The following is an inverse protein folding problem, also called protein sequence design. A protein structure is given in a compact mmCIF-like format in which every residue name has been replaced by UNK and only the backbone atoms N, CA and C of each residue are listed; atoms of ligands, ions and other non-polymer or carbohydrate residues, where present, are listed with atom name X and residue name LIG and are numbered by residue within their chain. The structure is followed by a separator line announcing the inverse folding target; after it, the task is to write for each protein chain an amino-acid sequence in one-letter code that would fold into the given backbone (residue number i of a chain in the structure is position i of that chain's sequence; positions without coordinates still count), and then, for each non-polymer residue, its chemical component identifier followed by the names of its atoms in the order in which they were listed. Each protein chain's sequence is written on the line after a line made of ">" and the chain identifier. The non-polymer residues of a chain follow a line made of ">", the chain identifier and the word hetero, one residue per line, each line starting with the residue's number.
data_IF_185156798321
#
_entry.id   IF_185156798321
#
_cell.length_a   1.000
_cell.length_b   1.000
_cell.length_c   1.000
_cell.angle_alpha   90.00
_cell.angle_beta   90.00
_cell.angle_gamma   90.00
#
_symmetry.space_group_name_H-M   'P 1'
#
loop_
_entity.id
_entity.type
_entity.pdbx_description
1 polymer ?
#
# COMPACT_ATOMS: atom_id res chain seq x y z
N UNK A 1 18.23 -18.44 -9.98
CA UNK A 1 17.13 -17.53 -8.84
C UNK A 1 16.01 -17.19 -10.03
N UNK A 2 14.97 -18.23 -10.05
CA UNK A 2 13.51 -17.20 -10.92
C UNK A 2 12.89 -16.31 -10.44
N UNK A 3 12.91 -15.44 -11.26
CA UNK A 3 12.18 -14.22 -10.58
C UNK A 3 10.85 -14.69 -10.97
N UNK A 4 9.42 -14.71 -10.41
CA UNK A 4 8.28 -14.83 -10.63
C UNK A 4 7.54 -13.75 -11.47
N UNK A 5 7.01 -14.02 -12.47
CA UNK A 5 5.96 -12.97 -13.14
C UNK A 5 5.84 -11.96 -12.05
N UNK A 6 5.44 -10.54 -12.25
CA UNK A 6 4.96 -9.84 -11.07
C UNK A 6 3.42 -10.18 -11.20
N UNK A 7 2.80 -10.22 -10.23
CA UNK A 7 1.59 -10.53 -10.42
C UNK A 7 0.81 -12.38 -9.97
N UNK A 8 1.88 -13.19 -9.27
CA UNK A 8 1.95 -14.14 -8.78
C UNK A 8 0.93 -14.05 -7.60
N UNK A 9 0.60 -13.18 -6.65
CA UNK A 9 -0.21 -13.40 -5.61
C UNK A 9 -1.60 -12.49 -6.02
N UNK A 10 -2.09 -12.22 -6.88
CA UNK A 10 -3.02 -11.74 -7.99
C UNK A 10 -4.33 -12.57 -7.95
N UNK A 11 -3.90 -14.26 -8.81
CA UNK A 11 -4.82 -15.12 -8.72
C UNK A 11 -5.25 -16.08 -7.40
N UNK A 12 -5.07 -15.82 -6.37
CA UNK A 12 -5.70 -16.76 -5.33
C UNK A 12 -6.23 -15.23 -4.57
N UNK A 13 -6.09 -14.19 -4.09
CA UNK A 13 -6.48 -13.17 -3.79
C UNK A 13 -7.99 -12.95 -3.56
N UNK A 14 -8.96 -12.63 -5.26
CA UNK A 14 -9.63 -11.71 -5.73
C UNK A 14 -10.63 -12.63 -4.68
N UNK A 15 -10.99 -13.73 -4.17
CA UNK A 15 -12.15 -14.37 -4.70
C UNK A 15 -12.23 -14.36 -2.89
N UNK A 16 -11.15 -13.92 -1.94
CA UNK A 16 -10.87 -13.89 -0.71
C UNK A 16 -11.40 -12.38 0.38
N UNK A 17 -10.57 -11.58 -1.21
CA UNK A 17 -10.71 -10.60 -0.83
C UNK A 17 -12.25 -9.60 -1.04
N UNK A 18 -12.95 -10.34 -2.16
CA UNK A 18 -14.64 -9.96 -2.37
C UNK A 18 -15.01 -9.53 -0.95
N UNK A 19 -15.21 -10.78 0.01
CA UNK A 19 -16.60 -10.81 1.08
C UNK A 19 -15.38 -9.47 2.26
N UNK A 20 -14.34 -9.75 2.60
CA UNK A 20 -13.96 -9.29 3.73
C UNK A 20 -13.67 -7.66 3.38
N UNK A 21 -12.95 -7.25 2.06
CA UNK A 21 -12.33 -6.01 2.11
C UNK A 21 -13.58 -4.59 1.83
N UNK A 22 -15.08 -5.07 1.20
CA UNK A 22 -16.55 -4.46 0.74
C UNK A 22 -16.86 -4.01 2.54
N UNK A 23 -17.05 -4.76 3.29
CA UNK A 23 -17.49 -4.79 4.86
C UNK A 23 -16.74 -4.40 5.46
N UNK A 24 -14.96 -4.32 5.53
CA UNK A 24 -14.17 -3.67 6.30
C UNK A 24 -13.87 -2.12 6.42
N UNK A 25 -13.83 -1.89 4.87
CA UNK A 25 -13.69 -0.77 4.46
C UNK A 25 -14.55 0.43 3.80
N UNK A 26 -15.65 0.17 3.89
CA UNK A 26 -16.88 0.63 3.01
C UNK A 26 -16.73 1.10 2.02
N UNK A 27 -16.05 0.78 1.36
CA UNK A 27 -16.13 0.62 -0.48
C UNK A 27 -17.30 -0.43 -0.71
N UNK A 28 -18.03 0.23 -1.90
CA UNK A 28 -19.27 -0.04 -2.31
C UNK A 28 -18.58 -1.29 -3.07
N UNK A 29 -19.86 -2.53 -3.32
CA UNK A 29 -19.46 -3.70 -4.36
C UNK A 29 -19.10 -3.38 -5.52
N UNK A 30 -19.46 -2.03 -6.16
CA UNK A 30 -19.54 -1.79 -7.23
C UNK A 30 -18.18 -0.97 -7.71
N UNK A 31 -17.51 0.12 -7.03
CA UNK A 31 -16.30 0.75 -7.09
C UNK A 31 -15.03 -0.43 -6.61
N UNK A 32 -15.64 -1.55 -5.79
CA UNK A 32 -14.52 -2.93 -6.05
C UNK A 32 -14.24 -2.99 -7.47
N UNK A 33 -15.47 -3.65 -7.72
CA UNK A 33 -15.53 -4.18 -9.13
C UNK A 33 -14.93 -3.44 -10.17
N UNK A 34 -15.69 -2.23 -10.28
CA UNK A 34 -14.90 -1.00 -11.30
C UNK A 34 -13.12 -1.06 -11.43
N UNK A 35 -12.42 -1.05 -9.85
CA UNK A 35 -10.98 -0.88 -9.70
C UNK A 35 -10.61 -2.29 -10.07
N UNK A 36 -11.10 -3.84 -9.86
CA UNK A 36 -10.71 -4.96 -10.14
C UNK A 36 -10.97 -4.90 -11.63
N UNK A 37 -11.63 -4.15 -12.62
CA UNK A 37 -11.46 -4.24 -14.01
C UNK A 37 -10.55 -3.49 -14.14
N UNK A 38 -10.40 -2.54 -13.67
CA UNK A 38 -9.39 -1.78 -14.10
C UNK A 38 -8.03 -2.58 -13.93
N UNK A 39 -7.70 -3.90 -13.43
CA UNK A 39 -6.35 -4.11 -12.61
C UNK A 39 -5.33 -4.54 -13.89
N UNK A 40 -6.14 -5.08 -15.37
CA UNK A 40 -5.22 -5.07 -16.13
C UNK A 40 -4.39 -4.12 -16.40
N UNK A 41 -4.88 -3.31 -16.91
CA UNK A 41 -4.67 -1.36 -17.59
C UNK A 41 -3.95 -0.98 -16.63
N UNK A 42 -3.67 -1.26 -15.16
CA UNK A 42 -2.67 -0.29 -14.04
C UNK A 42 -1.93 -1.17 -14.28
N UNK A 43 -2.12 -2.26 -14.39
CA UNK A 43 -0.50 -3.27 -14.50
C UNK A 43 0.46 -2.76 -15.60
N UNK A 44 -0.25 -2.80 -16.69
CA UNK A 44 0.01 -2.65 -18.22
C UNK A 44 0.72 -1.10 -17.75
N UNK A 45 0.16 -0.21 -17.22
CA UNK A 45 0.67 1.14 -16.59
C UNK A 45 1.90 1.22 -15.93
N UNK A 46 2.09 0.04 -15.22
CA UNK A 46 2.76 0.16 -13.95
C UNK A 46 4.32 -1.00 -14.25
N UNK A 47 4.00 -1.88 -15.04
CA UNK A 47 4.97 -3.19 -15.36
C UNK A 47 6.13 -2.40 -15.59
N UNK A 48 6.51 -1.66 -15.70
CA UNK A 48 7.94 -1.04 -16.03
C UNK A 48 8.59 0.02 -14.83
N UNK A 49 7.30 0.59 -14.11
CA UNK A 49 7.47 1.38 -13.25
C UNK A 49 8.45 0.74 -11.72
N UNK A 50 9.74 1.28 -11.86
CA UNK A 50 10.78 0.52 -11.00
C UNK A 50 10.61 0.31 -9.71
N UNK A 51 9.90 1.89 -9.08
CA UNK A 51 8.92 1.98 -7.36
C UNK A 51 8.20 0.71 -7.23
N UNK A 52 7.25 0.26 -8.31
CA UNK A 52 6.09 -0.24 -7.98
C UNK A 52 6.48 -1.98 -8.37
N UNK A 53 7.54 -1.89 -9.28
CA UNK A 53 8.37 -3.26 -8.96
C UNK A 53 8.66 -3.45 -7.84
N UNK A 54 9.52 -2.50 -7.02
CA UNK A 54 10.29 -2.89 -5.63
C UNK A 54 8.93 -2.66 -4.54
N UNK A 55 8.15 -2.24 -4.23
CA UNK A 55 6.67 -2.48 -3.96
C UNK A 55 6.56 -3.95 -3.76
N UNK A 56 6.09 -4.36 -4.58
CA UNK A 56 5.10 -5.64 -5.07
C UNK A 56 6.64 -6.51 -4.61
N UNK A 57 7.72 -6.77 -4.92
CA UNK A 57 9.08 -7.88 -4.34
C UNK A 57 8.69 -7.33 -2.81
N UNK A 58 8.40 -6.32 -2.30
CA UNK A 58 8.16 -6.56 -0.96
C UNK A 58 7.09 -6.76 -0.02
N UNK A 59 5.87 -6.19 -1.09
CA UNK A 59 4.59 -6.88 -0.49
C UNK A 59 4.30 -8.62 -0.59
N UNK A 60 4.82 -9.43 -1.73
CA UNK A 60 5.20 -10.63 -1.85
C UNK A 60 5.71 -11.52 -1.11
N UNK A 61 6.71 -10.68 -0.25
CA UNK A 61 7.31 -11.26 1.22
C UNK A 61 6.88 -10.84 2.41
N UNK A 62 6.55 -9.95 2.27
CA UNK A 62 5.82 -9.40 3.73
C UNK A 62 4.20 -9.60 3.92
N UNK A 63 3.60 -9.88 2.98
CA UNK A 63 2.14 -10.03 3.38
C UNK A 63 1.70 -11.35 3.29
N UNK A 64 1.15 -11.61 3.75
CA UNK A 64 0.91 -13.28 4.11
C UNK A 64 -0.84 -13.71 4.48
N UNK A 65 -1.47 -12.71 4.07
CA UNK A 65 -3.27 -12.84 4.18
C UNK A 65 -3.82 -12.32 2.96
N UNK A 66 -3.16 -10.98 3.18
CA UNK A 66 -4.16 -9.73 1.65
C UNK A 66 -3.45 -9.29 0.69
N UNK A 67 -2.62 -10.44 0.05
CA UNK A 67 -1.88 -10.26 -0.87
C UNK A 67 -2.57 -9.13 -2.15
N UNK A 68 -3.83 -9.34 -2.10
CA UNK A 68 -4.39 -8.39 -3.07
C UNK A 68 -4.39 -6.86 -2.87
N UNK A 69 -4.04 -6.63 -1.27
CA UNK A 69 -3.93 -5.00 -1.02
C UNK A 69 -3.24 -4.06 -2.13
N UNK A 70 -1.83 -4.98 -1.92
CA UNK A 70 -1.09 -4.26 -2.88
C UNK A 70 -1.16 -3.94 -4.03
N UNK A 71 -2.26 -4.82 -4.76
CA UNK A 71 -2.54 -4.78 -6.47
C UNK A 71 -3.39 -4.05 -6.43
N UNK A 72 -4.98 -4.41 -5.80
CA UNK A 72 -6.17 -3.53 -5.70
C UNK A 72 -5.78 -1.94 -5.22
N UNK A 73 -5.66 -2.38 -4.00
CA UNK A 73 -5.37 -0.43 -3.15
C UNK A 73 -4.57 0.00 -3.56
N UNK A 74 -3.33 -0.40 -3.59
CA UNK A 74 -2.41 0.58 -3.84
C UNK A 74 -1.37 0.82 -5.38
N UNK A 75 -2.13 0.08 -6.00
CA UNK A 75 -1.80 0.31 -7.82
C UNK A 75 -2.84 1.62 -8.33
N UNK A 76 -4.14 1.35 -7.49
CA UNK A 76 -5.41 1.81 -7.58
C UNK A 76 -5.17 3.90 -6.97
N UNK A 77 -4.50 3.73 -5.90
CA UNK A 77 -3.81 4.55 -4.83
C UNK A 77 -2.69 5.27 -5.59
N UNK A 78 -1.68 4.45 -6.06
CA UNK A 78 -0.68 4.85 -7.51
C UNK A 78 -1.45 5.88 -8.81
N UNK A 79 -1.97 5.17 -9.14
CA UNK A 79 -3.03 5.98 -10.56
C UNK A 79 -3.99 7.56 -10.18
N UNK A 80 -4.36 7.19 -8.78
CA UNK A 80 -5.11 8.75 -8.57
C UNK A 80 -4.44 9.69 -7.96
N UNK A 81 -3.20 9.41 -7.41
CA UNK A 81 -2.57 10.24 -6.80
C UNK A 81 -1.24 10.66 -7.37
N UNK A 82 -0.46 11.77 -6.91
CA UNK A 82 0.53 12.11 -7.88
C UNK A 82 1.99 12.19 -6.78
N UNK A 83 1.37 12.85 -5.52
CA UNK A 83 2.36 13.23 -4.29
C UNK A 83 3.01 11.51 -3.94
N UNK A 84 4.09 12.34 -3.55
CA UNK A 84 5.75 10.93 -2.60
C UNK A 84 4.55 10.91 -0.68
N UNK A 85 4.89 9.83 -0.38
CA UNK A 85 4.23 9.22 -0.03
C UNK A 85 4.52 7.58 1.15
N UNK A 86 4.06 7.85 2.35
CA UNK A 86 4.62 6.75 3.57
C UNK A 86 4.11 5.44 3.15
N UNK A 87 4.62 4.13 2.95
CA UNK A 87 4.11 3.57 2.57
C UNK A 87 4.30 2.49 4.02
N UNK A 88 3.04 1.33 4.34
CA UNK A 88 3.07 0.61 5.31
C UNK A 88 3.01 -0.68 5.47
N UNK A 89 4.03 -1.92 5.18
CA UNK A 89 4.00 -3.30 5.12
C UNK A 89 3.15 -3.89 5.93
N UNK A 90 2.54 -4.92 6.36
CA UNK A 90 2.26 -5.56 7.19
C UNK A 90 2.21 -6.99 6.88
N UNK A 91 2.06 -7.77 7.27
CA UNK A 91 1.46 -8.74 7.20
C UNK A 91 -0.10 -9.96 6.80
N UNK A 92 -0.72 -9.02 7.28
CA UNK A 92 -2.07 -8.32 7.04
C UNK A 92 -2.48 -7.38 5.56
N UNK A 93 -1.19 -6.99 5.12
CA UNK A 93 -1.93 -6.35 3.74
C UNK A 93 -0.93 -4.84 3.95
N UNK A 94 -1.22 -3.98 3.41
CA UNK A 94 -0.68 -2.51 2.94
C UNK A 94 -1.64 -1.14 3.67
N UNK A 95 -0.31 -0.20 3.88
CA UNK A 95 -1.41 1.48 3.95
C UNK A 95 -0.73 2.24 3.35
N UNK A 96 -1.24 3.34 2.94
CA UNK A 96 -0.23 4.85 2.45
C UNK A 96 -1.03 5.78 2.78
N UNK A 97 0.15 6.71 3.09
CA UNK A 97 -0.57 8.07 3.70
C UNK A 97 0.61 9.39 2.60
N UNK A 98 -0.16 10.03 1.80
CA UNK A 98 0.40 10.94 1.14
C UNK A 98 1.55 12.04 2.56
N UNK A 99 2.70 12.31 2.17
CA UNK A 99 3.55 12.98 2.38
C UNK A 99 3.58 14.49 3.03
N UNK A 100 2.48 15.04 1.65
CA UNK A 100 1.39 16.20 1.86
C UNK A 100 0.19 16.53 2.06
N UNK A 101 -0.14 15.95 3.75
CA UNK A 101 -1.59 16.18 3.83
C UNK A 101 -1.63 17.06 5.19
N UNK A 102 -2.78 18.26 4.90
CA UNK A 102 -3.28 18.51 6.08
C UNK A 102 -2.63 18.10 7.58
N UNK A 103 -2.72 19.24 8.39
CA UNK A 103 -2.22 19.13 9.95
C UNK A 103 -3.47 18.12 10.23
N UNK A 104 -4.78 18.65 9.72
CA UNK A 104 -6.01 17.82 10.87
C UNK A 104 -5.79 16.34 10.07
N UNK A 105 -5.91 16.02 9.00
CA UNK A 105 -5.68 15.15 8.55
C UNK A 105 -4.37 14.07 8.54
N UNK A 106 -3.40 14.26 9.25
CA UNK A 106 -2.02 13.81 9.87
C UNK A 106 -2.43 13.35 11.04
N UNK A 107 -3.21 14.25 11.99
CA UNK A 107 -3.41 13.80 13.53
C UNK A 107 -4.36 12.85 13.25
N UNK A 108 -5.44 12.67 12.40
CA UNK A 108 -6.42 11.23 12.03
C UNK A 108 -5.42 9.99 11.36
N UNK A 109 -4.84 10.12 10.85
CA UNK A 109 -3.80 9.26 10.49
C UNK A 109 -2.54 9.27 11.36
N UNK A 110 -2.30 9.79 12.02
CA UNK A 110 -1.19 9.18 13.17
C UNK A 110 -1.79 8.55 13.81
N UNK A 111 -3.03 9.03 14.49
CA UNK A 111 -3.71 7.97 15.36
C UNK A 111 -4.04 6.72 14.84
N UNK A 112 -4.01 6.17 13.73
CA UNK A 112 -4.46 4.85 12.92
C UNK A 112 -3.02 4.64 13.00
N UNK A 113 -1.47 5.27 12.64
CA UNK A 113 -0.23 4.55 12.86
C UNK A 113 -0.24 4.22 14.42
N UNK A 114 -0.41 5.14 15.32
CA UNK A 114 -0.42 4.83 16.48
C UNK A 114 -1.05 3.36 16.85
N UNK A 115 -1.95 3.71 16.80
CA UNK A 115 -3.20 2.35 16.98
C UNK A 115 -2.66 0.78 16.18
N UNK A 116 -1.76 0.73 14.79
CA UNK A 116 -1.03 0.07 15.01
C UNK A 116 0.34 -0.64 14.95
N UNK A 117 0.86 0.91 15.94
CA UNK A 117 2.11 0.28 16.79
C UNK A 117 1.65 -0.49 17.70
N UNK A 118 0.85 -0.08 18.27
CA UNK A 118 0.24 -0.81 19.92
C UNK A 118 -0.26 -1.48 19.45
N UNK A 119 -0.79 -2.57 18.44
CA UNK A 119 -1.25 -3.66 17.91
C UNK A 119 -0.13 -5.15 18.30
N UNK A 120 0.96 -4.25 18.69
CA UNK A 120 2.13 -5.42 18.48
C UNK A 120 2.43 -5.81 17.53
N UNK A 121 2.82 -5.18 16.32
CA UNK A 121 2.92 -5.47 15.13
C UNK A 121 4.72 -4.68 15.34
N UNK A 122 5.15 -5.59 15.73
CA UNK A 122 6.81 -5.05 15.93
C UNK A 122 7.62 -5.02 14.92
N UNK A 123 7.01 -5.62 13.67
CA UNK A 123 7.39 -5.45 12.21
C UNK A 123 7.13 -4.57 11.72
N UNK A 124 6.39 -3.79 11.83
CA UNK A 124 6.41 -2.71 10.57
C UNK A 124 7.14 -2.15 9.68
N UNK A 125 6.99 -2.87 8.94
CA UNK A 125 7.77 -2.07 8.23
C UNK A 125 7.61 -0.92 6.95
N UNK A 126 8.04 0.50 7.24
CA UNK A 126 8.17 1.49 6.36
C UNK A 126 8.59 1.96 6.08
N UNK A 127 8.15 2.80 4.59
CA UNK A 127 9.18 3.04 3.72
C UNK A 127 8.52 4.70 2.88
N UNK A 128 9.56 5.25 2.87
CA UNK A 128 9.39 6.33 2.49
C UNK A 128 9.22 6.29 0.66
N UNK A 129 8.35 6.47 -0.73
CA UNK A 129 8.19 6.46 -1.41
C UNK A 129 8.32 7.46 -1.79
N UNK A 130 9.53 8.26 -2.81
CA UNK A 130 10.05 9.43 -3.38
C UNK A 130 9.18 8.89 -5.41
N UNK A 131 8.27 9.61 -5.48
CA UNK A 131 8.01 9.41 -7.09
C UNK A 131 8.39 10.00 -7.88
N UNK A 132 8.98 10.89 -7.72
CA UNK A 132 9.74 12.19 -8.45
C UNK A 132 11.17 11.20 -9.07
N UNK A 133 11.61 10.54 -8.08
CA UNK A 133 12.68 9.50 -8.11
C UNK A 133 12.72 7.97 -8.42
N UNK A 134 11.50 7.56 -8.23
CA UNK A 134 10.97 6.58 -8.40
C UNK A 134 11.75 5.43 -7.65
N UNK A 135 12.13 5.77 -6.35
CA UNK A 135 12.59 5.23 -5.47
C UNK A 135 11.90 4.98 -3.98
N UNK A 136 12.33 3.52 -3.81
CA UNK A 136 11.94 3.55 -1.79
C UNK A 136 12.48 3.20 -1.03
N UNK A 137 13.05 4.19 -0.04
CA UNK A 137 13.87 4.00 1.59
C UNK A 137 12.98 3.57 2.45
N UNK A 138 13.53 2.26 2.89
CA UNK A 138 13.13 2.11 4.47
C UNK A 138 13.17 3.39 5.57
N UNK A 139 12.34 3.38 6.62
CA UNK A 139 12.59 4.42 7.39
C UNK A 139 11.61 3.88 9.00
N UNK A 140 12.22 4.99 9.55
CA UNK A 140 11.65 4.89 11.18
C UNK A 140 10.44 5.03 11.04
N UNK A 141 9.19 4.38 11.65
CA UNK A 141 7.87 5.11 11.89
C UNK A 141 8.24 6.62 12.46
N UNK A 142 8.96 6.23 13.67
CA UNK A 142 9.20 7.84 14.64
C UNK A 142 9.75 8.66 13.49
N UNK A 143 10.07 8.65 12.33
CA UNK A 143 10.83 9.77 11.71
C UNK A 143 9.78 10.44 10.95
N UNK A 144 8.76 10.11 10.79
CA UNK A 144 7.47 10.28 10.24
C UNK A 144 7.21 11.49 11.26
N UNK A 145 6.94 11.12 12.18
CA UNK A 145 6.66 12.23 13.34
C UNK A 145 7.48 13.17 13.61
N UNK A 146 8.45 13.00 13.54
CA UNK A 146 9.52 14.22 13.91
C UNK A 146 9.34 15.16 12.89
N UNK A 147 9.39 15.25 11.48
CA UNK A 147 9.40 15.94 10.41
C UNK A 147 8.39 16.97 10.48
N UNK A 148 7.42 16.86 10.78
CA UNK A 148 6.87 18.09 10.98
C UNK A 148 6.54 18.91 12.40
N UNK A 149 6.75 18.15 13.20
CA UNK A 149 6.69 19.19 14.14
C UNK A 149 8.49 19.96 14.85
N UNK A 150 8.97 20.09 13.81
CA UNK A 150 10.20 20.72 13.63
C UNK A 150 9.98 22.18 12.10
#
# INVERSE_FOLDING_TARGET
>A
MTVLPFGTLYTHTLTTYRENIALNHGISVDDFRFAVDQMPRLRAQFDDNPLVQRMARIAERTIRHYGGDFYFHDLFWLSTHLEDFYWFVRPNGTHLIPAAVSREDWDRKHAVLQAIQHQGYDSLACYYADRGRQTLRAIKPEAIVLRRTA
#
